data_IF_137043912996
#
_entry.id   IF_137043912996
#
_cell.length_a   1.000
_cell.length_b   1.000
_cell.length_c   1.000
_cell.angle_alpha   90.00
_cell.angle_beta   90.00
_cell.angle_gamma   90.00
#
_symmetry.space_group_name_H-M   'P 1'
#
loop_
_entity.id
_entity.type
_entity.pdbx_description
1 polymer ?
#
# COMPACT_ATOMS: atom_id res chain seq x y z
N UNK A 1 17.04 19.39 13.51
CA UNK A 1 15.47 19.35 14.43
C UNK A 1 15.31 18.45 13.14
N UNK A 2 14.64 17.27 13.60
CA UNK A 2 13.62 16.74 12.71
C UNK A 2 12.75 17.23 12.17
N UNK A 3 12.79 17.16 10.79
CA UNK A 3 11.44 17.97 9.88
C UNK A 3 10.31 16.94 9.84
N UNK A 4 9.14 17.81 9.51
CA UNK A 4 7.93 17.04 9.64
C UNK A 4 7.40 16.34 8.96
N UNK A 5 6.66 15.72 8.15
CA UNK A 5 6.46 14.48 7.24
C UNK A 5 6.11 15.39 5.98
N UNK A 6 5.49 16.06 5.84
CA UNK A 6 5.23 17.18 4.58
C UNK A 6 6.86 17.97 3.98
N UNK A 7 7.30 18.13 4.57
CA UNK A 7 8.69 18.92 4.62
C UNK A 7 9.51 17.50 3.94
N UNK A 8 9.79 16.29 4.78
CA UNK A 8 10.71 15.32 3.91
C UNK A 8 9.58 14.64 2.77
N UNK A 9 8.59 15.40 2.18
CA UNK A 9 8.12 14.62 1.10
C UNK A 9 8.65 15.76 -0.42
N UNK A 10 9.25 16.35 0.08
CA UNK A 10 9.58 17.39 -1.07
C UNK A 10 11.36 17.42 -0.71
N UNK A 11 11.98 17.01 0.59
CA UNK A 11 13.49 17.79 0.78
C UNK A 11 13.82 16.40 1.40
N UNK A 12 14.85 15.81 0.51
CA UNK A 12 15.92 14.79 1.02
C UNK A 12 16.85 15.19 2.32
N UNK A 13 17.31 15.23 3.34
CA UNK A 13 18.11 16.16 4.29
C UNK A 13 19.31 15.93 3.87
N UNK A 14 19.78 14.59 2.97
CA UNK A 14 20.90 14.93 3.05
C UNK A 14 21.61 15.56 1.51
N UNK A 15 20.54 15.62 0.90
CA UNK A 15 21.07 16.62 0.05
C UNK A 15 21.26 17.96 -0.11
N UNK A 16 21.10 19.06 1.42
CA UNK A 16 21.51 19.94 1.27
C UNK A 16 22.86 20.42 1.44
N UNK A 17 23.94 19.61 1.59
CA UNK A 17 25.25 19.98 1.14
C UNK A 17 26.00 19.28 0.19
N UNK A 18 24.83 18.65 -1.04
CA UNK A 18 25.77 18.37 -1.90
C UNK A 18 25.49 19.00 -3.30
N UNK A 19 26.16 20.41 -3.14
CA UNK A 19 26.25 20.69 -4.94
C UNK A 19 25.86 20.08 -5.71
N UNK A 20 25.36 18.60 -6.17
CA UNK A 20 25.74 17.65 -7.69
C UNK A 20 24.04 18.32 -8.48
N UNK A 21 24.76 18.01 -9.45
CA UNK A 21 23.13 18.40 -10.77
C UNK A 21 23.37 19.78 -11.00
N UNK A 22 24.64 20.64 -10.98
CA UNK A 22 24.27 22.08 -11.32
C UNK A 22 23.23 23.01 -10.60
N UNK A 23 23.04 22.82 -9.28
CA UNK A 23 21.47 23.40 -8.75
C UNK A 23 20.35 23.24 -9.45
N UNK A 24 20.40 22.10 -9.80
CA UNK A 24 18.99 21.59 -10.29
C UNK A 24 18.47 21.26 -9.55
N UNK A 25 16.85 22.24 -8.97
CA UNK A 25 15.96 21.92 -8.06
C UNK A 25 15.25 20.47 -8.58
N UNK A 26 14.63 19.68 -9.16
CA UNK A 26 14.07 18.73 -10.13
C UNK A 26 15.47 17.33 -9.65
N UNK A 27 15.60 16.79 -9.49
CA UNK A 27 16.44 15.85 -9.41
C UNK A 27 16.53 14.72 -10.45
N UNK A 28 17.79 14.90 -11.28
CA UNK A 28 18.07 14.27 -12.77
C UNK A 28 17.82 12.90 -13.05
N UNK A 29 17.14 12.58 -13.99
CA UNK A 29 16.70 11.29 -14.83
C UNK A 29 18.06 10.86 -15.37
N UNK A 30 19.08 9.79 -14.50
CA UNK A 30 20.29 9.25 -14.90
C UNK A 30 19.26 7.97 -15.88
N UNK A 31 19.27 7.65 -17.41
CA UNK A 31 18.95 7.18 -17.74
C UNK A 31 19.65 6.36 -18.98
N UNK A 32 20.64 5.53 -17.34
CA UNK A 32 22.09 4.94 -18.32
C UNK A 32 21.45 3.68 -17.72
N UNK A 33 21.99 2.63 -18.49
CA UNK A 33 22.30 1.33 -17.83
C UNK A 33 23.67 0.91 -17.15
N UNK A 34 25.25 1.44 -17.95
CA UNK A 34 26.07 1.22 -17.23
C UNK A 34 26.68 2.61 -17.21
N UNK A 35 28.27 2.31 -16.20
CA UNK A 35 28.59 3.87 -15.70
C UNK A 35 30.17 3.09 -16.53
N UNK A 36 30.87 4.67 -16.45
CA UNK A 36 32.29 4.54 -17.15
C UNK A 36 33.57 4.62 -15.59
N UNK A 37 34.49 3.65 -15.41
CA UNK A 37 35.16 3.50 -13.84
C UNK A 37 36.44 4.33 -14.74
N UNK A 38 36.47 4.77 -13.27
CA UNK A 38 38.15 5.98 -13.54
C UNK A 38 39.16 4.77 -13.91
N UNK A 39 39.19 3.87 -13.22
CA UNK A 39 40.77 3.31 -13.74
C UNK A 39 39.79 1.69 -13.13
N UNK A 40 40.95 0.85 -13.35
CA UNK A 40 41.19 -0.63 -12.73
C UNK A 40 41.17 -0.45 -11.18
N UNK A 41 39.96 -1.12 -10.53
CA UNK A 41 39.42 -1.32 -8.83
C UNK A 41 38.77 -0.09 -8.94
N UNK A 42 38.34 1.05 -9.75
CA UNK A 42 38.00 2.35 -9.24
C UNK A 42 36.82 2.08 -9.45
N UNK A 43 35.45 2.92 -8.58
CA UNK A 43 33.98 3.07 -9.58
C UNK A 43 33.52 4.56 -8.70
N UNK A 44 33.07 4.96 -9.50
CA UNK A 44 32.18 6.15 -8.71
C UNK A 44 31.00 5.93 -7.74
N UNK A 45 30.74 4.65 -7.65
CA UNK A 45 29.55 5.06 -6.96
C UNK A 45 28.46 3.93 -7.60
N UNK A 46 28.59 3.67 -8.70
CA UNK A 46 27.40 3.00 -9.65
C UNK A 46 28.78 3.00 -10.76
N UNK A 47 28.01 1.32 -10.94
CA UNK A 47 28.86 0.36 -12.01
C UNK A 47 27.80 0.14 -12.95
N UNK A 48 26.49 -0.23 -12.62
CA UNK A 48 25.62 -0.99 -13.45
C UNK A 48 23.88 -0.70 -13.02
N UNK A 49 22.78 -0.06 -13.78
CA UNK A 49 21.52 -0.11 -13.40
C UNK A 49 21.04 -0.65 -12.57
N UNK A 50 20.62 -1.78 -13.03
CA UNK A 50 20.58 -3.27 -12.21
C UNK A 50 20.52 -3.44 -10.85
N UNK A 51 21.52 -2.64 -10.84
CA UNK A 51 22.65 -2.79 -9.05
C UNK A 51 21.73 -1.77 -8.07
N UNK A 52 22.29 -0.23 -9.14
CA UNK A 52 22.40 0.88 -8.63
C UNK A 52 22.24 2.01 -9.47
N UNK A 53 21.30 2.80 -9.64
CA UNK A 53 20.80 4.06 -10.05
C UNK A 53 20.78 5.44 -9.65
N UNK A 54 21.10 6.40 -9.93
CA UNK A 54 21.44 7.60 -8.92
C UNK A 54 19.85 7.87 -8.27
N UNK A 55 19.11 8.06 -9.64
CA UNK A 55 17.75 8.69 -9.41
C UNK A 55 16.82 7.62 -8.95
N UNK A 56 17.01 5.94 -8.82
CA UNK A 56 16.66 4.90 -8.12
C UNK A 56 16.83 5.34 -6.45
N UNK A 57 18.33 5.26 -6.59
CA UNK A 57 18.45 5.60 -5.05
C UNK A 57 18.40 7.04 -4.66
N UNK A 58 17.77 7.99 -4.77
CA UNK A 58 17.36 9.24 -4.24
C UNK A 58 15.79 8.97 -4.20
N UNK A 59 15.18 8.14 -5.15
CA UNK A 59 13.86 8.08 -4.45
C UNK A 59 13.96 6.97 -3.19
N UNK A 60 14.76 5.52 -3.29
CA UNK A 60 14.50 4.89 -2.13
C UNK A 60 14.84 5.59 -0.67
N UNK A 61 15.99 6.65 -0.96
CA UNK A 61 16.70 7.48 0.04
C UNK A 61 14.98 7.87 0.43
N UNK A 62 14.36 8.58 -0.36
CA UNK A 62 13.27 9.24 0.33
C UNK A 62 12.45 8.67 1.24
N UNK A 63 11.62 7.36 0.30
CA UNK A 63 10.98 6.59 0.71
C UNK A 63 11.23 6.07 2.33
N UNK A 64 12.25 5.42 2.54
CA UNK A 64 12.97 5.53 3.40
C UNK A 64 12.63 6.48 4.66
N UNK A 65 13.05 7.37 4.85
CA UNK A 65 13.12 8.60 5.34
C UNK A 65 11.65 8.90 5.61
N UNK A 66 10.43 8.71 5.27
CA UNK A 66 9.51 8.54 4.84
C UNK A 66 8.80 7.94 6.17
N UNK A 67 9.41 6.81 5.89
CA UNK A 67 8.86 5.18 6.92
C UNK A 67 9.69 5.44 7.73
N UNK A 68 10.55 6.39 8.29
CA UNK A 68 11.60 6.22 8.92
C UNK A 68 12.40 4.95 9.11
N UNK A 69 12.34 4.55 8.00
CA UNK A 69 13.43 3.58 7.77
C UNK A 69 15.03 3.69 7.43
N UNK A 70 16.23 2.99 8.03
CA UNK A 70 17.18 2.80 7.20
C UNK A 70 17.60 2.67 6.19
N UNK A 71 17.08 1.79 5.46
CA UNK A 71 16.44 1.46 4.14
C UNK A 71 15.48 1.20 3.05
N UNK A 72 15.19 1.76 1.62
CA UNK A 72 14.34 1.16 1.26
C UNK A 72 14.65 0.82 -0.24
N UNK A 73 13.72 -0.32 -0.88
CA UNK A 73 14.12 -0.57 -2.43
C UNK A 73 13.34 -0.48 -3.04
N UNK A 74 13.44 0.12 -4.35
CA UNK A 74 12.57 0.02 -5.18
C UNK A 74 12.28 -0.69 -6.40
N UNK A 75 11.08 -1.61 -6.63
CA UNK A 75 10.99 -2.61 -7.57
C UNK A 75 9.53 -1.63 -8.59
N UNK A 76 9.48 -2.96 -10.13
CA UNK A 76 8.98 -2.11 -10.77
C UNK A 76 7.09 -2.70 -10.87
N UNK A 77 7.00 -3.35 -9.38
CA UNK A 77 5.42 -3.58 -9.00
C UNK A 77 5.23 -3.41 -7.45
N UNK A 78 4.39 -3.46 -6.61
CA UNK A 78 4.26 -4.21 -5.47
C UNK A 78 4.33 -5.82 -5.51
N UNK A 79 3.60 -6.08 -6.32
CA UNK A 79 3.72 -7.69 -6.17
C UNK A 79 5.57 -7.92 -6.55
N UNK A 80 6.25 -7.55 -7.38
CA UNK A 80 8.06 -7.72 -7.67
C UNK A 80 8.33 -7.46 -5.77
N UNK A 81 7.81 -6.39 -4.73
CA UNK A 81 8.52 -6.18 -3.86
C UNK A 81 7.91 -7.24 -3.30
N UNK A 82 7.19 -7.46 -3.06
CA UNK A 82 6.40 -8.83 -1.85
C UNK A 82 7.41 -10.46 -2.62
N UNK A 83 7.71 -10.75 -4.01
CA UNK A 83 7.80 -11.73 -4.72
C UNK A 83 9.56 -12.03 -4.15
N UNK A 84 10.51 -10.71 -4.45
CA UNK A 84 11.77 -10.53 -3.91
C UNK A 84 11.60 -10.75 -1.92
N UNK A 85 10.95 -10.09 -2.00
CA UNK A 85 10.45 -10.62 -0.11
C UNK A 85 10.49 -11.79 0.40
N UNK A 86 9.51 -12.67 -0.78
CA UNK A 86 9.56 -14.03 -0.09
C UNK A 86 11.03 -15.01 -0.33
N UNK A 87 12.28 -14.32 -0.98
CA UNK A 87 13.23 -14.86 -1.06
C UNK A 87 13.80 -14.83 0.10
N UNK A 88 13.46 -14.36 1.45
CA UNK A 88 13.98 -14.66 2.88
C UNK A 88 13.38 -16.05 3.38
N UNK A 89 12.85 -16.39 2.87
CA UNK A 89 11.99 -17.80 3.28
C UNK A 89 12.60 -18.95 2.72
N UNK A 90 12.55 -20.41 2.90
CA UNK A 90 12.76 -21.37 2.35
C UNK A 90 12.08 -22.69 2.06
N UNK A 91 11.95 -23.40 1.63
CA UNK A 91 11.36 -24.54 1.97
C UNK A 91 10.93 -24.99 2.88
N UNK A 92 9.96 -25.23 3.97
CA UNK A 92 9.58 -25.83 5.32
C UNK A 92 9.13 -24.37 6.33
N UNK A 93 9.96 -23.55 5.77
CA UNK A 93 9.17 -21.98 6.32
C UNK A 93 7.59 -21.82 6.66
N UNK A 94 7.44 -21.75 7.46
CA UNK A 94 5.95 -21.04 7.78
C UNK A 94 5.38 -19.70 7.90
N UNK A 95 4.65 -19.02 7.50
CA UNK A 95 4.14 -17.67 7.68
C UNK A 95 2.40 -17.43 7.71
N UNK A 96 2.46 -16.68 8.96
CA UNK A 96 0.79 -16.39 9.48
C UNK A 96 0.70 -15.30 8.15
N UNK A 97 -0.24 -14.92 7.65
CA UNK A 97 -0.93 -14.28 6.66
C UNK A 97 -2.48 -13.54 7.29
N UNK A 98 -2.37 -12.47 7.22
CA UNK A 98 -3.92 -12.13 7.12
C UNK A 98 -5.29 -12.88 5.97
N UNK A 99 -6.29 -12.86 6.71
CA UNK A 99 -7.10 -13.46 6.31
C UNK A 99 -7.55 -12.63 4.51
N UNK A 100 -7.40 -11.55 5.11
CA UNK A 100 -8.11 -10.06 4.11
C UNK A 100 -7.32 -9.56 3.62
N UNK A 101 -6.24 -10.06 2.92
CA UNK A 101 -5.57 -9.65 1.82
C UNK A 101 -5.87 -8.81 0.64
N UNK A 102 -4.69 -8.21 -0.07
CA UNK A 102 -4.95 -8.07 -1.71
C UNK A 102 -5.20 -9.24 -2.28
N UNK A 103 -5.53 -9.66 -3.17
CA UNK A 103 -5.92 -10.88 -4.03
C UNK A 103 -4.61 -11.66 -4.99
N UNK A 104 -3.82 -10.33 -5.06
CA UNK A 104 -2.42 -10.61 -5.76
C UNK A 104 -1.60 -11.32 -4.57
N UNK A 105 -1.67 -11.01 -3.52
CA UNK A 105 -0.79 -11.48 -2.44
C UNK A 105 -1.16 -12.98 -2.25
N UNK A 106 -2.67 -13.19 -2.58
CA UNK A 106 -3.48 -14.38 -1.71
C UNK A 106 -2.81 -15.48 -2.96
N UNK A 107 -2.92 -15.01 -4.11
CA UNK A 107 -2.44 -15.41 -5.25
C UNK A 107 -1.07 -16.24 -5.49
N UNK A 108 0.11 -14.93 -5.20
CA UNK A 108 1.27 -15.35 -4.90
C UNK A 108 1.50 -16.19 -3.91
N UNK A 109 1.01 -16.41 -2.88
CA UNK A 109 1.13 -17.32 -1.61
C UNK A 109 0.85 -18.33 -2.01
N UNK A 110 -0.36 -18.54 -2.40
CA UNK A 110 -0.98 -19.75 -2.90
C UNK A 110 -1.11 -20.70 -4.03
N UNK A 111 -0.07 -20.00 -4.79
CA UNK A 111 0.15 -20.57 -6.29
C UNK A 111 1.96 -20.63 -6.60
N UNK A 112 2.86 -19.75 -6.06
CA UNK A 112 3.80 -19.63 -6.43
C UNK A 112 4.50 -20.26 -4.99
N UNK A 113 4.33 -19.40 -3.70
CA UNK A 113 5.31 -19.45 -2.43
C UNK A 113 4.90 -20.81 -2.13
N UNK A 114 3.83 -21.10 -1.77
CA UNK A 114 3.37 -22.71 -1.70
C UNK A 114 3.77 -23.95 -1.90
N UNK A 115 4.02 -23.46 -3.82
CA UNK A 115 4.78 -24.45 -4.72
C UNK A 115 6.47 -24.43 -4.46
N UNK A 116 6.78 -23.44 -4.14
CA UNK A 116 8.41 -23.57 -3.50
C UNK A 116 8.27 -24.22 -2.13
N UNK A 117 7.24 -24.57 -1.73
CA UNK A 117 7.50 -25.33 -0.42
C UNK A 117 7.41 -24.24 1.30
N UNK A 118 6.80 -23.12 1.10
CA UNK A 118 6.45 -22.12 1.94
C UNK A 118 5.26 -22.79 2.32
N UNK A 119 5.08 -22.82 4.01
CA UNK A 119 3.61 -23.24 4.37
C UNK A 119 2.89 -21.71 5.00
N UNK A 120 1.88 -21.90 5.16
CA UNK A 120 0.65 -20.65 4.96
C UNK A 120 -0.51 -20.93 5.96
N UNK A 121 -0.93 -20.12 7.23
CA UNK A 121 -1.92 -20.28 7.88
C UNK A 121 -2.36 -18.85 7.09
N UNK A 122 -4.10 -18.64 6.80
CA UNK A 122 -4.82 -17.71 7.01
C UNK A 122 -5.80 -17.57 8.50
N UNK A 123 -5.45 -16.10 8.81
CA UNK A 123 -5.50 -15.95 10.17
C UNK A 123 -6.39 -14.45 10.15
N UNK A 124 -7.48 -14.42 10.78
CA UNK A 124 -7.75 -13.10 10.24
C UNK A 124 -7.57 -11.85 11.91
N UNK A 125 -6.40 -11.68 11.58
CA UNK A 125 -5.15 -10.89 12.50
C UNK A 125 -5.98 -10.05 13.33
N UNK A 126 -6.98 -9.23 13.15
CA UNK A 126 -8.07 -7.82 13.62
C UNK A 126 -9.07 -8.74 14.44
N UNK A 127 -8.95 -9.97 14.85
CA UNK A 127 -10.17 -10.87 15.35
C UNK A 127 -9.11 -11.63 15.99
N UNK A 128 -8.41 -12.87 15.84
CA UNK A 128 -7.80 -13.64 16.48
C UNK A 128 -6.82 -13.51 16.98
N UNK A 129 -6.26 -14.60 18.24
CA UNK A 129 -5.22 -14.48 18.58
C UNK A 129 -3.82 -14.98 18.24
N UNK A 130 -3.14 -14.34 17.21
CA UNK A 130 -2.35 -14.81 16.09
C UNK A 130 -1.09 -15.82 16.79
N UNK A 131 -1.06 -15.67 17.79
CA UNK A 131 -0.11 -16.16 18.72
C UNK A 131 -0.62 -17.94 19.18
N UNK A 132 -1.48 -18.13 18.92
CA UNK A 132 -2.12 -19.81 18.49
C UNK A 132 -1.81 -20.50 17.76
N UNK A 133 -1.47 -20.02 16.64
CA UNK A 133 -0.92 -19.94 15.28
C UNK A 133 0.54 -20.51 14.95
N UNK A 134 0.56 -20.10 15.75
CA UNK A 134 2.46 -19.87 16.12
C UNK A 134 2.81 -21.23 15.68
N UNK A 135 3.98 -21.95 15.34
CA UNK A 135 4.55 -23.09 15.34
C UNK A 135 6.00 -22.70 14.97
N UNK A 136 6.60 -24.14 15.52
CA UNK A 136 8.26 -24.15 15.44
C UNK A 136 8.93 -23.52 14.27
N UNK A 137 7.96 -23.94 12.80
CA UNK A 137 9.11 -23.16 11.71
C UNK A 137 7.81 -21.96 11.14
N UNK A 138 7.11 -21.17 12.09
CA UNK A 138 6.95 -20.05 11.44
C UNK A 138 8.13 -19.19 11.97
N UNK A 139 8.17 -18.31 10.62
CA UNK A 139 9.01 -17.28 10.42
C UNK A 139 8.40 -15.54 10.22
N UNK A 140 7.45 -15.88 10.03
CA UNK A 140 6.68 -14.29 9.76
C UNK A 140 5.40 -14.31 10.26
N UNK A 141 4.74 -13.20 10.63
CA UNK A 141 3.42 -12.59 10.13
C UNK A 141 3.63 -11.65 9.24
N UNK A 142 2.42 -11.36 8.42
CA UNK A 142 2.11 -10.80 6.90
C UNK A 142 0.85 -9.91 7.58
N UNK A 143 0.78 -8.81 7.88
CA UNK A 143 -0.49 -8.09 7.18
C UNK A 143 -0.62 -6.87 6.72
N UNK A 144 -1.80 -6.85 6.33
CA UNK A 144 -2.53 -5.37 5.62
C UNK A 144 -3.44 -4.79 6.69
N UNK A 145 -2.94 -3.22 6.89
CA UNK A 145 -3.63 -2.98 7.79
C UNK A 145 -3.83 -1.22 7.40
N UNK A 146 -5.24 -0.71 7.22
CA UNK A 146 -6.56 -1.15 7.11
C UNK A 146 -6.41 -1.94 5.74
N UNK A 147 -7.56 -3.03 5.66
CA UNK A 147 -7.11 -4.69 4.86
C UNK A 147 -8.00 -3.81 3.80
N UNK A 148 -7.62 -4.74 2.43
CA UNK A 148 -8.59 -4.39 1.24
C UNK A 148 -9.74 -5.59 0.70
N UNK A 149 -10.66 -5.67 0.73
CA UNK A 149 -11.52 -4.38 0.58
C UNK A 149 -12.26 -3.64 1.75
N UNK A 150 -11.91 -4.58 2.84
CA UNK A 150 -12.85 -4.55 4.19
C UNK A 150 -13.00 -3.37 5.30
N UNK A 151 -11.79 -2.62 5.03
CA UNK A 151 -10.86 -1.96 6.27
C UNK A 151 -11.04 -2.21 7.20
N UNK A 152 -10.54 -3.33 7.98
CA UNK A 152 -10.67 -4.05 8.71
C UNK A 152 -9.30 -3.86 9.67
N UNK A 153 -8.64 -3.44 11.10
CA UNK A 153 -7.66 -2.34 11.41
C UNK A 153 -7.18 -3.68 12.19
N UNK A 154 -5.77 -3.89 12.39
CA UNK A 154 -5.20 -4.83 13.15
C UNK A 154 -4.19 -3.66 13.37
N UNK A 155 -4.01 -4.25 15.16
CA UNK A 155 -3.24 -3.63 16.19
C UNK A 155 -1.50 -3.78 15.61
N UNK A 156 -0.42 -2.86 14.98
CA UNK A 156 0.33 -2.98 14.32
C UNK A 156 1.12 -3.27 15.83
N UNK A 157 0.99 -2.49 17.31
CA UNK A 157 2.20 -2.33 18.42
C UNK A 157 1.79 -4.31 18.97
N UNK A 158 0.62 -4.25 18.98
CA UNK A 158 0.04 -5.32 20.19
C UNK A 158 0.82 -6.95 19.14
N UNK A 159 0.48 -7.28 17.62
CA UNK A 159 1.01 -7.65 17.21
C UNK A 159 2.84 -7.73 16.84
N UNK A 160 3.55 -6.39 16.89
CA UNK A 160 4.74 -6.79 17.12
C UNK A 160 4.96 -7.39 18.80
N UNK A 161 4.15 -6.96 19.81
CA UNK A 161 5.26 -7.99 20.86
C UNK A 161 5.03 -9.43 21.05
N UNK A 162 3.91 -9.65 20.14
CA UNK A 162 3.88 -10.68 20.14
C UNK A 162 4.92 -11.56 18.85
N UNK A 163 4.88 -10.95 17.68
CA UNK A 163 6.03 -11.99 16.67
C UNK A 163 7.62 -11.13 17.41
N UNK A 164 8.00 -10.53 18.29
CA UNK A 164 8.81 -10.22 19.27
C UNK A 164 9.51 -10.98 20.41
N UNK A 165 8.49 -11.28 20.43
CA UNK A 165 8.61 -12.47 21.51
C UNK A 165 9.07 -13.87 21.39
N UNK A 166 8.48 -14.66 20.24
CA UNK A 166 8.60 -15.41 19.14
C UNK A 166 9.80 -15.18 18.18
N UNK A 167 10.66 -14.39 18.26
CA UNK A 167 11.59 -13.79 17.15
C UNK A 167 11.29 -14.46 15.81
N UNK A 168 9.80 -13.89 15.17
CA UNK A 168 9.72 -13.83 14.11
C UNK A 168 8.96 -12.33 13.75
N UNK A 169 9.61 -12.28 12.29
CA UNK A 169 9.36 -10.84 11.61
C UNK A 169 7.97 -10.38 11.55
N UNK A 170 7.65 -9.40 11.30
CA UNK A 170 6.56 -8.79 11.58
C UNK A 170 6.40 -7.80 10.18
N UNK A 171 5.77 -8.40 9.28
CA UNK A 171 5.62 -7.53 8.03
C UNK A 171 4.68 -6.96 8.03
N UNK A 172 4.38 -5.41 7.60
CA UNK A 172 2.94 -4.76 7.33
C UNK A 172 3.13 -3.99 6.12
N UNK A 173 2.31 -4.86 4.89
CA UNK A 173 1.68 -3.68 3.50
C UNK A 173 0.99 -2.79 4.03
N UNK A 174 1.44 -1.17 4.32
CA UNK A 174 0.85 0.28 4.21
C UNK A 174 0.81 0.87 3.43
N UNK A 175 0.36 0.17 1.97
CA UNK A 175 0.05 0.77 1.07
C UNK A 175 -1.59 2.40 1.30
N UNK A 176 -2.89 1.62 1.69
CA UNK A 176 -3.75 2.47 1.96
C UNK A 176 -3.39 3.57 2.53
N UNK A 177 -2.56 3.73 3.86
CA UNK A 177 -2.08 4.90 4.58
C UNK A 177 -1.36 5.85 3.61
N UNK A 178 -0.41 5.05 3.41
CA UNK A 178 0.90 5.56 2.83
C UNK A 178 2.10 6.37 4.25
N UNK A 179 3.45 6.20 4.21
CA UNK A 179 4.53 6.62 4.90
C UNK A 179 3.39 7.96 5.79
N UNK A 180 2.31 8.88 4.67
CA UNK A 180 1.94 10.22 5.47
C UNK A 180 1.03 10.08 6.63
N UNK A 181 0.08 9.18 6.76
CA UNK A 181 -0.93 8.71 7.70
C UNK A 181 -0.13 7.46 8.39
N UNK A 182 0.52 6.50 8.35
CA UNK A 182 0.62 5.77 9.28
C UNK A 182 2.54 5.05 9.06
N UNK A 183 3.09 5.19 9.99
CA UNK A 183 4.86 4.46 9.90
C UNK A 183 4.35 3.11 10.61
N UNK A 184 4.35 2.45 9.91
CA UNK A 184 4.38 0.77 11.02
C UNK A 184 6.03 0.50 11.53
N UNK A 185 6.85 0.70 11.29
CA UNK A 185 8.19 0.78 11.54
C UNK A 185 8.30 1.57 13.28
N UNK A 186 7.95 2.69 13.30
CA UNK A 186 7.51 2.91 14.54
C UNK A 186 7.02 2.22 15.64
N UNK A 187 6.01 1.24 15.33
CA UNK A 187 5.25 0.62 16.22
C UNK A 187 5.70 -0.88 16.13
N UNK A 188 6.54 -1.41 15.46
CA UNK A 188 7.70 -2.38 15.58
C UNK A 188 7.85 -3.75 14.87
N UNK A 189 6.96 -3.23 13.52
CA UNK A 189 7.37 -3.53 12.50
C UNK A 189 8.52 -4.01 11.68
N UNK A 190 8.83 -4.76 11.43
CA UNK A 190 10.70 -4.79 10.41
C UNK A 190 10.58 -5.11 9.49
N UNK A 191 9.26 -4.96 8.06
CA UNK A 191 9.05 -4.56 7.18
C UNK A 191 8.09 -3.74 6.70
N UNK A 192 7.88 -2.87 5.67
CA UNK A 192 7.20 -2.28 5.38
C UNK A 192 6.86 -2.88 3.95
N UNK A 193 5.75 -2.48 3.56
CA UNK A 193 5.47 -3.22 1.94
C UNK A 193 4.72 -1.85 1.82
N UNK A 194 4.70 -1.36 0.43
CA UNK A 194 4.12 -0.35 -0.19
C UNK A 194 4.22 -1.09 -2.15
N UNK A 195 2.39 -0.85 -2.67
CA UNK A 195 2.30 -0.91 -4.34
C UNK A 195 2.73 0.58 -4.24
N UNK A 196 3.67 1.30 -4.78
CA UNK A 196 4.17 2.93 -4.94
C UNK A 196 3.58 3.31 -6.24
N UNK A 197 2.55 2.26 -6.98
CA UNK A 197 1.06 2.55 -7.82
C UNK A 197 0.36 3.34 -7.20
N UNK A 198 0.27 3.26 -5.87
CA UNK A 198 -0.95 4.13 -5.84
C UNK A 198 -0.64 5.55 -5.02
N UNK A 199 -1.21 6.03 -3.68
CA UNK A 199 -0.98 7.09 -3.03
C UNK A 199 0.80 7.41 -3.19
N UNK A 200 1.58 7.00 -3.49
CA UNK A 200 2.68 7.36 -3.50
C UNK A 200 3.40 7.76 -4.56
N UNK A 201 2.68 6.82 -5.96
CA UNK A 201 2.33 7.84 -7.15
C UNK A 201 1.28 8.33 -7.31
N UNK A 202 0.08 8.19 -6.93
CA UNK A 202 -1.09 9.46 -6.90
C UNK A 202 -1.48 9.80 -8.23
N UNK A 203 -1.23 9.12 -9.63
CA UNK A 203 -1.55 9.97 -10.47
C UNK A 203 -1.81 8.59 -11.47
N UNK A 204 -1.93 7.79 -11.16
CA UNK A 204 -2.53 6.48 -12.01
C UNK A 204 -1.66 6.15 -13.74
N UNK A 205 -0.57 6.78 -13.31
CA UNK A 205 0.42 6.45 -14.86
C UNK A 205 1.67 5.53 -14.52
N UNK A 206 1.85 5.38 -13.00
CA UNK A 206 3.39 4.95 -13.38
C UNK A 206 2.91 3.23 -12.22
N UNK A 207 3.72 2.07 -12.27
CA UNK A 207 3.97 1.17 -11.59
C UNK A 207 4.84 1.34 -10.82
N UNK A 208 5.06 0.94 -9.39
CA UNK A 208 6.13 0.64 -8.32
C UNK A 208 5.96 -0.33 -6.91
N UNK A 209 7.10 -0.13 -6.68
CA UNK A 209 6.73 -1.21 -5.20
C UNK A 209 8.04 -0.84 -4.50
N UNK A 210 8.04 -0.72 -3.28
CA UNK A 210 8.73 -0.52 -2.16
C UNK A 210 8.65 -1.70 -1.21
N UNK A 211 9.79 -1.90 -0.72
CA UNK A 211 10.33 -2.96 0.67
C UNK A 211 10.82 -1.37 1.47
N UNK A 212 10.68 -1.21 2.38
CA UNK A 212 11.30 -0.50 3.69
C UNK A 212 11.42 -1.63 5.07
N UNK A 213 12.61 -1.09 5.53
CA UNK A 213 13.04 -2.05 6.56
C UNK A 213 14.12 -1.13 7.56
N UNK A 214 14.45 -1.07 9.36
CA UNK A 214 15.06 -0.50 9.62
C UNK A 214 16.07 -1.36 10.98
N UNK A 215 16.33 -2.23 9.71
CA UNK A 215 17.17 -3.88 10.47
C UNK A 215 18.29 -3.70 9.14
N UNK A 216 19.65 -3.43 9.71
CA UNK A 216 20.90 -4.13 8.29
C UNK A 216 20.71 -4.68 8.30
N UNK A 217 20.55 -6.43 8.58
CA UNK A 217 20.37 -7.61 8.44
C UNK A 217 19.43 -7.92 7.17
N UNK A 218 18.23 -7.43 6.75
CA UNK A 218 17.27 -7.63 5.99
C UNK A 218 18.21 -6.46 5.10
N UNK A 219 18.10 -5.23 5.11
CA UNK A 219 18.51 -5.03 3.99
C UNK A 219 19.77 -4.98 3.47
N UNK A 220 21.01 -5.73 3.96
CA UNK A 220 21.64 -6.03 2.88
C UNK A 220 21.29 -7.37 2.31
N UNK A 221 20.43 -8.26 3.04
CA UNK A 221 19.94 -9.21 2.06
C UNK A 221 19.15 -9.20 1.16
N UNK A 222 18.12 -7.78 1.10
CA UNK A 222 17.29 -7.41 0.23
C UNK A 222 18.30 -6.66 -1.37
N UNK A 223 19.22 -5.94 -0.64
CA UNK A 223 20.24 -5.45 -1.86
C UNK A 223 21.53 -6.54 -2.32
N UNK A 224 20.80 -7.53 -1.85
CA UNK A 224 21.98 -8.52 -2.35
C UNK A 224 20.95 -9.30 -3.58
N UNK A 225 19.41 -9.80 -3.17
CA UNK A 225 18.43 -10.25 -3.82
C UNK A 225 17.67 -9.34 -5.11
N UNK A 226 17.85 -7.99 -4.92
CA UNK A 226 17.47 -6.93 -5.93
C UNK A 226 18.81 -6.92 -6.90
N UNK A 227 20.02 -6.97 -6.76
CA UNK A 227 20.89 -7.49 -7.60
C UNK A 227 20.60 -8.72 -8.59
N UNK A 228 20.56 -9.51 -7.89
CA UNK A 228 20.70 -11.13 -8.52
C UNK A 228 19.23 -11.42 -9.16
N UNK A 229 17.98 -10.98 -8.88
CA UNK A 229 16.27 -10.98 -9.14
C UNK A 229 16.74 -10.06 -10.21
N UNK A 230 17.15 -8.71 -10.48
CA UNK A 230 16.54 -7.61 -11.12
C UNK A 230 15.60 -7.18 -10.84
N UNK A 231 14.61 -7.19 -10.43
CA UNK A 231 13.33 -6.50 -10.68
C UNK A 231 13.23 -5.30 -9.95
N UNK A 232 14.52 -4.41 -10.30
CA UNK A 232 14.86 -3.08 -9.80
C UNK A 232 14.00 -1.57 -11.13
N UNK A 233 13.08 -1.16 -10.03
CA UNK A 233 12.18 0.17 -10.94
C UNK A 233 12.94 0.88 -11.47
N UNK A 234 12.79 1.13 -13.07
CA UNK A 234 13.45 2.14 -14.00
C UNK A 234 13.15 3.48 -13.91
N UNK A 235 14.59 3.92 -13.86
CA UNK A 235 14.80 5.74 -13.66
C UNK A 235 13.51 6.84 -13.78
N UNK A 236 12.74 6.22 -15.53
CA UNK A 236 12.13 7.08 -15.39
C UNK A 236 10.54 7.05 -14.42
N UNK A 237 10.42 6.06 -13.89
CA UNK A 237 8.98 5.48 -13.52
C UNK A 237 9.64 5.82 -11.79
N UNK A 238 10.42 5.89 -11.66
CA UNK A 238 11.51 6.74 -10.28
C UNK A 238 11.01 7.81 -10.28
N UNK A 239 11.44 8.65 -11.32
CA UNK A 239 11.05 10.14 -11.78
C UNK A 239 9.39 10.15 -11.29
N UNK A 240 8.86 9.88 -11.96
CA UNK A 240 7.41 10.06 -11.73
C UNK A 240 7.05 9.98 -10.44
N UNK A 241 7.14 8.67 -9.64
CA UNK A 241 6.67 8.42 -8.14
C UNK A 241 7.82 9.60 -7.24
N UNK A 242 8.79 10.30 -7.55
CA UNK A 242 9.58 10.96 -6.79
C UNK A 242 8.56 12.37 -7.08
N UNK A 243 8.19 12.69 -8.32
CA UNK A 243 7.48 14.06 -8.38
C UNK A 243 6.19 13.89 -7.68
N UNK A 244 5.51 12.61 -7.78
CA UNK A 244 4.36 12.05 -6.79
C UNK A 244 4.26 12.59 -5.40
N UNK A 245 5.61 11.71 -5.25
CA UNK A 245 5.82 12.06 -3.18
C UNK A 245 5.45 13.53 -2.97
N UNK A 246 6.08 14.53 -3.66
CA UNK A 246 6.39 15.77 -3.55
C UNK A 246 5.00 16.75 -3.32
N UNK A 247 3.57 16.01 -3.83
CA UNK A 247 2.48 16.39 -3.20
C UNK A 247 1.70 15.36 -2.33
N UNK A 248 2.05 14.40 -1.66
CA UNK A 248 1.26 12.94 -1.04
C UNK A 248 0.73 14.46 0.30
N UNK A 249 1.22 15.39 0.75
CA UNK A 249 0.80 15.78 2.08
C UNK A 249 -1.21 16.03 1.66
N UNK A 250 -0.52 17.24 0.89
CA UNK A 250 -1.79 17.90 0.07
C UNK A 250 -2.87 17.14 -0.43
N UNK A 251 -2.40 15.73 -1.33
CA UNK A 251 -3.47 14.91 -1.91
C UNK A 251 -4.07 14.30 -0.63
N UNK A 252 -3.28 13.45 0.00
CA UNK A 252 -3.63 12.63 1.78
C UNK A 252 -5.16 13.43 2.23
N UNK A 253 -4.39 14.85 2.58
CA UNK A 253 -5.52 15.41 3.38
C UNK A 253 -6.65 15.62 2.80
N UNK A 254 -6.63 16.06 1.10
CA UNK A 254 -7.87 16.15 0.43
C UNK A 254 -8.58 15.48 0.01
N UNK A 255 -8.28 13.95 0.15
CA UNK A 255 -8.81 12.96 -0.09
C UNK A 255 -9.58 12.35 0.85
N UNK A 256 -8.67 12.34 2.02
CA UNK A 256 -9.75 12.41 3.32
C UNK A 256 -10.88 12.92 3.37
N UNK A 257 -10.52 14.23 3.34
CA UNK A 257 -11.88 15.38 3.92
C UNK A 257 -13.25 14.63 2.83
N UNK A 258 -12.49 14.94 1.99
CA UNK A 258 -13.93 14.12 0.64
C UNK A 258 -14.36 12.70 1.05
N UNK A 259 -13.43 11.92 1.18
CA UNK A 259 -13.62 10.95 1.47
C UNK A 259 -14.88 10.73 3.15
N UNK A 260 -14.56 11.68 3.75
CA UNK A 260 -15.19 11.80 5.24
C UNK A 260 -16.78 11.98 5.16
N UNK A 261 -16.74 13.05 4.13
CA UNK A 261 -18.09 13.45 3.38
C UNK A 261 -18.87 12.61 2.44
N UNK A 262 -18.39 12.06 1.83
CA UNK A 262 -18.92 11.07 1.06
C UNK A 262 -19.45 9.78 1.62
N UNK A 263 -18.59 9.53 2.77
CA UNK A 263 -18.88 8.06 3.87
C UNK A 263 -20.32 9.07 4.55
N UNK A 264 -20.40 9.74 5.07
CA UNK A 264 -21.34 10.49 6.07
C UNK A 264 -22.94 10.51 5.01
N UNK A 265 -22.44 11.01 3.86
CA UNK A 265 -23.40 11.21 2.41
C UNK A 265 -24.18 9.89 2.29
N UNK A 266 -23.10 8.42 2.24
CA UNK A 266 -23.66 7.56 1.76
C UNK A 266 -24.32 6.39 2.86
N UNK A 267 -23.91 6.71 4.12
CA UNK A 267 -24.99 6.13 5.43
C UNK A 267 -26.55 7.01 5.83
N UNK A 268 -26.49 7.90 4.81
CA UNK A 268 -27.79 8.39 4.58
C UNK A 268 -29.06 8.03 3.61
N UNK A 269 -28.21 7.03 3.04
CA UNK A 269 -29.22 6.30 1.65
C UNK A 269 -29.98 4.70 1.87
N UNK A 270 -31.10 5.37 1.62
CA UNK A 270 -31.74 4.19 1.97
C UNK A 270 -31.58 2.88 1.36
N UNK A 271 -31.16 2.80 -0.12
CA UNK A 271 -30.17 1.44 -0.94
C UNK A 271 -28.79 1.31 -0.23
N UNK A 272 -28.27 2.11 0.68
CA UNK A 272 -27.08 1.51 1.26
C UNK A 272 -27.45 1.12 2.73
N UNK A 273 -27.09 -0.40 3.02
CA UNK A 273 -27.28 -1.17 3.94
C UNK A 273 -26.01 -0.81 4.99
N UNK A 274 -24.49 -0.61 4.41
CA UNK A 274 -23.62 -0.79 5.39
C UNK A 274 -22.78 0.41 4.48
N UNK A 275 -21.84 1.41 5.31
CA UNK A 275 -20.67 2.18 4.92
C UNK A 275 -20.06 1.41 6.17
N UNK A 276 -18.46 0.86 5.45
CA UNK A 276 -17.39 0.64 6.08
C UNK A 276 -16.20 2.15 5.92
N UNK A 277 -16.09 2.68 6.94
CA UNK A 277 -14.72 3.83 7.13
C UNK A 277 -14.18 3.77 8.29
N UNK A 278 -13.00 3.73 8.54
CA UNK A 278 -12.50 3.32 9.67
C UNK A 278 -12.45 4.85 10.44
N UNK A 279 -12.44 5.99 9.52
CA UNK A 279 -12.98 7.25 10.50
C UNK A 279 -13.98 7.18 11.35
N UNK A 280 -15.04 6.33 11.16
CA UNK A 280 -16.46 6.04 12.13
C UNK A 280 -15.64 6.04 13.37
N UNK A 281 -16.61 6.40 14.75
CA UNK A 281 -16.34 6.51 15.94
C UNK A 281 -16.80 5.15 16.09
N UNK A 282 -17.98 4.29 15.31
CA UNK A 282 -18.46 3.06 15.23
C UNK A 282 -17.89 2.01 15.02
N UNK A 283 -16.63 2.21 14.01
CA UNK A 283 -15.81 1.33 13.74
C UNK A 283 -15.09 0.63 14.61
N UNK A 284 -15.21 -0.62 14.50
CA UNK A 284 -14.23 -1.16 15.24
C UNK A 284 -12.52 -0.91 15.29
N UNK A 285 -12.21 -1.12 14.60
CA UNK A 285 -10.65 -0.39 14.71
C UNK A 285 -10.24 1.31 14.98
N UNK A 286 -11.56 1.42 14.55
CA UNK A 286 -11.31 3.34 15.15
C UNK A 286 -10.41 3.89 16.40
N UNK A 287 -10.31 2.77 17.83
CA UNK A 287 -9.94 3.44 18.85
C UNK A 287 -8.05 2.77 18.37
N UNK A 288 -7.90 1.95 17.34
CA UNK A 288 -6.50 1.53 17.11
C UNK A 288 -6.14 2.45 16.03
N UNK A 289 -6.66 2.67 15.14
CA UNK A 289 -6.29 4.40 14.10
C UNK A 289 -5.87 5.34 14.78
N UNK A 290 -6.44 5.68 15.34
CA UNK A 290 -6.08 6.93 16.54
C UNK A 290 -4.94 6.85 16.98
N UNK A 291 -4.40 5.71 17.54
CA UNK A 291 -3.06 4.90 18.19
C UNK A 291 -2.12 5.46 17.15
N UNK A 292 -2.25 4.70 16.32
CA UNK A 292 -0.90 4.29 14.76
C UNK A 292 -0.95 5.10 13.97
N UNK A 293 -2.04 6.27 13.76
CA UNK A 293 -2.26 6.45 12.22
C UNK A 293 -2.34 8.15 13.04
N UNK A 294 -2.03 8.82 12.04
CA UNK A 294 -2.49 10.54 11.77
C UNK A 294 -3.56 10.80 11.33
N UNK A 295 -4.41 9.89 10.16
CA UNK A 295 -5.68 9.84 9.60
C UNK A 295 -6.07 8.47 9.13
N UNK A 296 -6.98 8.48 9.05
CA UNK A 296 -7.46 7.30 8.42
C UNK A 296 -8.03 6.88 7.10
N UNK A 297 -7.27 7.99 6.10
CA UNK A 297 -7.42 7.54 4.83
C UNK A 297 -8.31 8.09 3.99
N UNK A 298 -8.00 7.77 2.77
CA UNK A 298 -9.44 7.55 1.65
C UNK A 298 -10.05 7.06 1.13
N UNK A 299 -9.87 5.50 1.52
CA UNK A 299 -10.65 4.20 1.35
C UNK A 299 -11.65 4.07 1.40
N UNK A 300 -13.32 3.79 0.86
CA UNK A 300 -14.31 3.37 2.10
C UNK A 300 -15.03 2.78 1.10
N UNK A 301 -15.78 1.78 1.71
CA UNK A 301 -15.92 0.51 1.60
C UNK A 301 -17.76 0.89 1.78
N UNK A 302 -18.65 -0.03 0.59
CA UNK A 302 -20.42 0.16 1.59
C UNK A 302 -20.86 -0.77 0.74
N UNK A 303 -21.41 -1.53 1.28
CA UNK A 303 -22.43 -2.52 1.00
C UNK A 303 -23.70 -1.99 0.94
N UNK A 304 -24.76 -2.59 -0.35
CA UNK A 304 -25.84 -1.96 -1.01
C UNK A 304 -26.92 -3.09 -0.46
N UNK A 305 -28.27 -2.48 -0.44
CA UNK A 305 -29.63 -3.68 0.27
C UNK A 305 -30.08 -4.43 -1.48
N UNK A 306 -29.43 -4.24 -2.55
CA UNK A 306 -29.67 -4.99 -3.87
C UNK A 306 -28.49 -4.98 -4.23
N UNK A 307 -27.89 -6.39 -5.45
CA UNK A 307 -27.06 -6.51 -6.12
C UNK A 307 -27.16 -5.54 -7.58
N UNK A 308 -28.83 -5.41 -8.17
CA UNK A 308 -28.58 -5.13 -9.53
C UNK A 308 -28.41 -3.02 -8.94
N UNK A 309 -28.25 -2.32 -7.73
CA UNK A 309 -28.09 -1.21 -7.53
C UNK A 309 -26.85 -1.27 -7.29
N UNK A 310 -25.90 -2.28 -6.88
CA UNK A 310 -24.47 -2.39 -7.17
C UNK A 310 -24.29 -2.39 -8.77
N UNK A 311 -24.63 -3.00 -9.42
CA UNK A 311 -24.48 -2.99 -10.71
C UNK A 311 -24.35 -1.85 -11.78
N UNK A 312 -26.23 -1.50 -11.43
CA UNK A 312 -26.41 0.06 -12.13
C UNK A 312 -25.70 0.79 -11.68
N UNK A 313 -24.90 1.17 -10.15
CA UNK A 313 -24.13 2.86 -10.18
C UNK A 313 -22.81 2.64 -10.76
N UNK A 314 -22.01 1.43 -11.00
CA UNK A 314 -20.86 1.03 -11.76
C UNK A 314 -20.84 1.24 -13.86
N UNK A 315 -22.58 1.34 -14.20
CA UNK A 315 -22.93 1.37 -15.14
C UNK A 315 -23.12 2.75 -15.45
N UNK A 316 -23.21 3.40 -14.08
CA UNK A 316 -23.95 5.05 -14.46
C UNK A 316 -23.14 5.85 -13.62
N UNK A 317 -22.26 6.11 -13.40
CA UNK A 317 -21.06 6.51 -13.03
C UNK A 317 -20.42 7.42 -13.84
N UNK A 318 -20.06 8.57 -14.27
CA UNK A 318 -19.35 9.07 -15.44
C UNK A 318 -18.31 10.14 -14.87
N UNK A 319 -18.07 10.45 -14.21
CA UNK A 319 -16.77 11.50 -13.33
C UNK A 319 -16.09 10.60 -12.59
N UNK A 320 -16.45 9.70 -11.42
CA UNK A 320 -16.30 8.71 -10.91
C UNK A 320 -16.00 7.50 -11.84
N UNK A 321 -14.47 7.31 -11.67
CA UNK A 321 -14.90 5.76 -13.08
C UNK A 321 -14.85 4.54 -12.38
N UNK A 322 -15.21 3.87 -12.79
CA UNK A 322 -15.71 2.26 -12.33
C UNK A 322 -14.64 1.43 -12.98
N UNK A 323 -13.63 1.70 -12.27
CA UNK A 323 -12.09 0.93 -12.60
C UNK A 323 -11.05 0.38 -11.69
N UNK A 324 -10.22 -0.64 -11.61
CA UNK A 324 -9.26 -1.13 -11.15
C UNK A 324 -8.51 -0.84 -10.45
N UNK A 325 -7.73 -0.17 -9.38
CA UNK A 325 -6.62 0.72 -8.57
C UNK A 325 -7.35 1.32 -7.57
N UNK A 326 -6.52 2.36 -6.95
CA UNK A 326 -6.84 3.29 -5.76
C UNK A 326 -5.59 4.39 -5.44
N UNK A 327 -5.70 5.43 -4.82
CA UNK A 327 -5.12 6.09 -4.40
C UNK A 327 -4.47 7.33 -5.72
N UNK A 328 -5.21 7.10 -6.73
CA UNK A 328 -5.22 8.59 -7.77
C UNK A 328 -5.50 9.63 -7.26
N UNK A 329 -5.32 10.75 -7.91
CA UNK A 329 -6.03 11.92 -7.87
C UNK A 329 -7.44 12.19 -8.50
N UNK A 330 -8.00 10.80 -8.76
CA UNK A 330 -9.47 10.69 -9.65
C UNK A 330 -9.72 9.52 -8.64
N UNK A 331 -11.19 9.95 -8.44
CA UNK A 331 -12.19 8.93 -7.89
C UNK A 331 -12.50 7.89 -8.78
N UNK A 332 -11.88 6.82 -8.17
CA UNK A 332 -12.60 5.06 -8.69
C UNK A 332 -13.44 4.44 -7.87
N UNK A 333 -14.23 4.07 -8.58
CA UNK A 333 -15.01 2.32 -7.90
C UNK A 333 -14.58 1.36 -7.97
N UNK A 334 -14.78 0.41 -7.66
CA UNK A 334 -14.36 -1.21 -8.01
C UNK A 334 -15.34 -1.94 -7.32
N UNK A 335 -15.88 -2.90 -7.71
CA UNK A 335 -16.45 -4.18 -7.74
C UNK A 335 -15.73 -5.22 -7.42
N UNK A 336 -15.34 -5.38 -6.11
CA UNK A 336 -13.92 -6.51 -5.58
C UNK A 336 -14.91 -7.59 -5.87
N UNK A 337 -16.06 -7.99 -6.30
CA UNK A 337 -16.19 -9.34 -6.53
C UNK A 337 -16.30 -10.13 -7.87
N UNK A 338 -15.66 -9.40 -8.84
CA UNK A 338 -15.11 -9.90 -10.16
C UNK A 338 -13.78 -8.97 -10.72
N UNK A 339 -13.01 -8.51 -9.77
CA UNK A 339 -11.99 -7.11 -9.68
C UNK A 339 -10.99 -7.90 -9.13
N UNK A 340 -10.88 -6.76 -7.99
CA UNK A 340 -9.24 -7.43 -7.08
C UNK A 340 -9.86 -8.91 -6.15
N UNK A 341 -10.61 -9.43 -5.97
CA UNK A 341 -10.87 -10.90 -5.08
C UNK A 341 -11.51 -11.54 -6.29
N UNK A 342 -11.67 -11.57 -7.40
CA UNK A 342 -12.00 -12.63 -8.78
C UNK A 342 -11.44 -13.67 -8.19
N UNK A 343 -10.52 -13.89 -7.90
CA UNK A 343 -9.36 -15.08 -7.67
C UNK A 343 -9.60 -16.29 -6.52
N UNK A 344 -10.27 -15.11 -5.33
CA UNK A 344 -10.62 -15.77 -4.15
C UNK A 344 -11.78 -16.72 -3.90
N UNK A 345 -11.52 -17.65 -3.69
CA UNK A 345 -12.84 -18.97 -3.77
C UNK A 345 -13.97 -18.10 -2.45
N UNK A 346 -15.16 -18.43 -3.07
CA UNK A 346 -16.35 -17.78 -3.03
C UNK A 346 -16.90 -17.75 -1.27
N UNK A 347 -16.65 -18.89 -0.89
CA UNK A 347 -16.84 -19.65 0.41
C UNK A 347 -15.80 -18.49 1.26
N UNK A 348 -14.26 -18.45 1.03
CA UNK A 348 -13.71 -16.89 2.01
C UNK A 348 -14.18 -15.73 1.46
N UNK A 349 -14.64 -15.31 0.14
CA UNK A 349 -15.18 -13.48 0.16
C UNK A 349 -16.34 -13.64 0.81
N UNK A 350 -17.28 -14.58 1.01
CA UNK A 350 -18.18 -14.19 1.77
C UNK A 350 -18.38 -14.58 3.58
N UNK A 351 -17.18 -15.10 3.80
CA UNK A 351 -16.56 -15.07 5.53
C UNK A 351 -15.91 -13.98 5.50
N UNK A 352 -14.81 -13.31 4.07
CA UNK A 352 -14.73 -12.12 4.70
C UNK A 352 -15.57 -10.45 4.39
N UNK A 353 -17.04 -11.26 3.99
CA UNK A 353 -17.98 -10.16 4.40
C UNK A 353 -18.11 -9.39 2.33
N UNK A 354 -17.40 -9.71 1.36
CA UNK A 354 -17.24 -10.02 0.30
C UNK A 354 -18.49 -10.05 -0.80
N UNK A 355 -19.74 -9.44 -0.72
CA UNK A 355 -20.55 -10.10 -1.34
C UNK A 355 -20.76 -9.08 -2.54
N UNK A 356 -21.80 -9.73 -3.80
CA UNK A 356 -22.20 -9.12 -4.63
C UNK A 356 -22.96 -7.50 -4.57
N UNK A 357 -23.30 -7.20 -3.10
CA UNK A 357 -23.71 -5.64 -3.18
C UNK A 357 -22.54 -4.97 -2.68
N UNK A 358 -21.38 -5.16 -2.75
CA UNK A 358 -20.21 -4.74 -2.30
C UNK A 358 -19.58 -3.87 -3.14
N UNK A 359 -19.41 -2.65 -3.03
CA UNK A 359 -18.85 -1.51 -3.83
C UNK A 359 -17.64 -0.95 -3.08
N UNK A 360 -16.44 -0.58 -3.48
CA UNK A 360 -15.28 -0.15 -2.74
C UNK A 360 -14.73 1.74 -3.64
N UNK A 361 -14.33 2.08 -3.16
CA UNK A 361 -14.39 3.48 -3.42
C UNK A 361 -13.23 4.13 -2.96
N UNK A 362 -12.12 4.60 -3.91
CA UNK A 362 -10.82 5.03 -3.63
C UNK A 362 -11.01 6.79 -3.87
N UNK A 363 -11.56 7.23 -2.73
CA UNK A 363 -11.95 8.55 -3.41
C UNK A 363 -10.70 9.72 -3.91
N UNK A 364 -10.84 10.56 -4.57
CA UNK A 364 -9.68 11.76 -4.87
C UNK A 364 -10.07 12.73 -4.51
N UNK A 365 -9.06 14.06 -5.62
CA UNK A 365 -9.04 15.05 -5.08
C UNK A 365 -9.86 15.89 -5.54
N UNK A 366 -10.97 15.70 -6.23
CA UNK A 366 -11.94 16.68 -6.94
C UNK A 366 -12.80 17.41 -6.07
N UNK A 367 -13.30 18.25 -6.28
CA UNK A 367 -14.40 18.85 -5.41
C UNK A 367 -15.45 18.19 -5.08
N UNK A 368 -15.34 17.78 -3.65
CA UNK A 368 -16.54 17.08 -3.14
C UNK A 368 -17.71 17.54 -3.29
N UNK A 369 -18.38 18.73 -3.82
CA UNK A 369 -19.78 18.61 -4.28
C UNK A 369 -19.90 18.05 -5.50
N UNK A 370 -19.01 17.96 -6.66
CA UNK A 370 -19.58 17.49 -8.10
C UNK A 370 -19.47 16.45 -7.47
N UNK A 371 -18.87 15.42 -6.96
CA UNK A 371 -18.97 13.97 -6.30
C UNK A 371 -19.86 13.58 -5.63
N UNK A 372 -20.74 14.56 -4.41
CA UNK A 372 -21.71 13.83 -4.20
C UNK A 372 -22.86 14.58 -4.85
N UNK A 373 -23.00 15.66 -6.32
CA UNK A 373 -24.04 15.83 -7.06
C UNK A 373 -24.00 14.56 -8.16
N UNK A 374 -22.80 13.68 -8.40
CA UNK A 374 -23.01 12.67 -9.22
C UNK A 374 -23.31 11.66 -8.44
N UNK A 375 -23.35 11.25 -7.29
CA UNK A 375 -23.45 9.81 -6.77
C UNK A 375 -25.24 10.30 -6.49
N UNK A 376 -25.64 11.63 -5.80
CA UNK A 376 -27.35 11.97 -6.36
C UNK A 376 -27.69 11.55 -7.35
N UNK A 377 -27.26 12.45 -8.38
CA UNK A 377 -28.27 11.87 -9.68
C UNK A 377 -28.20 10.47 -9.76
N UNK A 378 -27.47 9.62 -9.74
CA UNK A 378 -27.05 7.95 -10.43
C UNK A 378 -27.89 7.69 -9.09
N UNK A 379 -27.63 7.88 -8.05
CA UNK A 379 -28.93 7.04 -7.05
C UNK A 379 -30.25 6.66 -7.55
N UNK A 380 -30.17 8.59 -7.89
CA UNK A 380 -31.91 8.91 -8.10
C UNK A 380 -32.24 7.55 -9.48
N UNK A 381 -31.40 7.75 -10.59
CA UNK A 381 -31.94 7.08 -11.49
C UNK A 381 -31.74 5.13 -11.33
N UNK A 382 -31.11 5.04 -10.61
CA UNK A 382 -30.66 3.64 -9.79
C UNK A 382 -32.14 3.38 -8.92
N UNK A 383 -32.90 4.05 -8.42
CA UNK A 383 -33.95 3.69 -7.66
C UNK A 383 -35.36 4.20 -8.74
N UNK A 384 -34.95 4.52 -9.80
CA UNK A 384 -36.22 4.89 -11.00
C UNK A 384 -36.59 6.26 -10.54
N UNK A 385 -36.44 6.75 -9.82
CA UNK A 385 -36.89 8.54 -9.85
C UNK A 385 -36.43 9.45 -11.35
#
# INVERSE_FOLDING_TARGET
>A
MAREIETKCIHLEEEENSINHYGAISYPIYQSATYAHPGVGQSTGYDYSRLQNPTREHLEKTVASLENGIDALAFSSGMAAITLMMELFKPGDHLIVDADLYGGSIRLFNHVSEKNGIEFSSVDCHKENVATYIRENTKAVYIETPTNPMMNVTDIKALAEITKKHSILLIVDNTFLSPYFQNPLNHGADIVVHSGTKYLGGHNDTLAGFLVTNREDISERFRFLIKTTGAGLAPFDCFLIQRGIKTLGVRMDRAQENAIEIAKWLKEQDIVKKVVYPGFKEHPGYEIMKKQARGFGAMLTFELTKKEYAINILEKVRMIKYAESLGGVETLITYPMTQTHADVPEHIRKQNGITDRVLRMSVGIENVKDLLNELEEVFAEVRGE
#
